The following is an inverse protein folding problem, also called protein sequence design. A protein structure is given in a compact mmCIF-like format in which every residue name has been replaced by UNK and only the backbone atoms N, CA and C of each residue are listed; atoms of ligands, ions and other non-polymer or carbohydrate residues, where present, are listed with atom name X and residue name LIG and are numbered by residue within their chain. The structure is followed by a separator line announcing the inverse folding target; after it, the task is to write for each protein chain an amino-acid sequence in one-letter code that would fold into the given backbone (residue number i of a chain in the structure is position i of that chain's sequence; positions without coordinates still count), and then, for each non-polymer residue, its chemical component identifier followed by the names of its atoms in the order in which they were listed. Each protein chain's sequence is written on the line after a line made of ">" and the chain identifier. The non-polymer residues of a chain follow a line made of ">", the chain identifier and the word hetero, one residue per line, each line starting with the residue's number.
data_IF_223960034019
#
_entry.id   IF_223960034019
#
_cell.length_a   1.000
_cell.length_b   1.000
_cell.length_c   1.000
_cell.angle_alpha   90.00
_cell.angle_beta   90.00
_cell.angle_gamma   90.00
#
_symmetry.space_group_name_H-M   'P 1'
#
loop_
_entity.id
_entity.type
_entity.pdbx_description
1 polymer ?
#
# COMPACT_ATOMS: atom_id res chain seq x y z
N UNK A 1 -34.85 19.91 53.35
CA UNK A 1 -34.50 19.17 53.04
C UNK A 1 -33.82 19.25 51.47
N UNK A 2 -33.61 18.31 51.04
CA UNK A 2 -32.44 17.67 50.57
C UNK A 2 -32.55 18.15 49.23
N UNK A 3 -31.83 18.58 48.13
CA UNK A 3 -31.15 17.83 47.69
C UNK A 3 -29.58 18.35 46.98
N UNK A 4 -28.64 17.43 46.47
CA UNK A 4 -27.34 17.38 45.97
C UNK A 4 -26.78 17.90 44.76
N UNK A 5 -25.71 18.63 44.25
CA UNK A 5 -25.07 19.47 43.45
C UNK A 5 -25.49 19.05 42.12
N UNK A 6 -26.08 19.61 40.94
CA UNK A 6 -25.85 18.80 39.48
C UNK A 6 -24.10 18.97 38.98
N UNK A 7 -23.89 18.09 39.23
CA UNK A 7 -22.78 17.45 38.44
C UNK A 7 -21.86 18.74 37.10
N UNK A 8 -20.92 18.49 37.47
CA UNK A 8 -20.02 18.90 36.13
C UNK A 8 -20.59 18.05 35.20
N UNK A 9 -20.92 18.89 34.00
CA UNK A 9 -20.61 18.48 32.69
C UNK A 9 -19.45 18.61 32.32
N UNK A 10 -18.32 17.57 32.73
CA UNK A 10 -17.54 16.95 31.77
C UNK A 10 -17.72 16.95 30.37
N UNK A 11 -17.24 18.54 29.59
CA UNK A 11 -17.25 17.99 28.19
C UNK A 11 -16.24 17.34 28.27
N UNK A 12 -16.59 16.38 27.62
CA UNK A 12 -16.02 15.39 27.04
C UNK A 12 -15.04 15.52 25.98
N UNK A 13 -13.61 15.86 26.32
CA UNK A 13 -12.80 16.60 25.93
C UNK A 13 -12.98 15.04 24.64
N UNK A 14 -13.18 15.66 23.06
CA UNK A 14 -12.82 14.60 21.60
C UNK A 14 -11.40 14.19 22.09
N UNK A 15 -11.71 12.86 22.62
CA UNK A 15 -10.29 12.14 22.11
C UNK A 15 -10.67 11.18 21.38
N UNK A 16 -10.23 11.95 20.35
CA UNK A 16 -10.60 11.37 18.70
C UNK A 16 -8.86 12.20 18.26
N UNK A 17 -8.08 12.56 18.93
CA UNK A 17 -6.85 12.55 18.29
C UNK A 17 -6.59 11.24 17.96
N UNK A 18 -7.79 10.32 17.27
CA UNK A 18 -7.29 8.81 16.66
C UNK A 18 -5.54 8.46 16.33
N UNK A 19 -4.56 8.19 17.05
CA UNK A 19 -3.46 8.34 16.61
C UNK A 19 -3.65 7.85 14.63
N UNK A 20 -3.10 8.84 14.17
CA UNK A 20 -2.93 8.44 12.90
C UNK A 20 -2.40 7.01 12.86
N UNK A 21 -2.57 6.16 12.34
CA UNK A 21 -1.71 5.04 12.00
C UNK A 21 -0.72 5.81 10.75
N UNK A 22 0.52 4.53 11.35
CA UNK A 22 1.73 4.94 10.33
C UNK A 22 0.87 5.03 9.03
N UNK A 23 0.00 3.45 8.96
CA UNK A 23 -0.33 3.37 7.90
C UNK A 23 -1.41 4.37 7.41
N UNK A 24 -1.82 5.29 7.47
CA UNK A 24 -3.36 6.55 7.39
C UNK A 24 -1.81 7.83 6.68
N UNK A 25 -0.69 7.37 7.04
CA UNK A 25 0.44 8.74 6.58
C UNK A 25 0.15 8.78 4.99
N UNK A 26 0.17 9.95 4.55
CA UNK A 26 -0.07 10.28 2.79
C UNK A 26 0.86 9.66 1.67
N UNK A 27 1.99 9.94 2.39
CA UNK A 27 3.49 8.64 1.53
C UNK A 27 2.70 7.38 1.55
N UNK A 28 2.38 6.82 2.84
CA UNK A 28 2.83 5.63 3.10
C UNK A 28 1.44 5.24 1.99
N UNK A 29 0.10 5.65 2.04
CA UNK A 29 -0.86 5.04 1.01
C UNK A 29 -0.51 5.54 -0.60
N UNK A 30 0.45 7.03 -0.63
CA UNK A 30 1.17 6.65 -1.97
C UNK A 30 1.72 5.72 -2.83
N UNK A 31 2.84 5.30 -1.93
CA UNK A 31 3.63 4.31 -1.88
C UNK A 31 2.94 2.83 -2.14
N UNK A 32 2.23 2.51 -1.62
CA UNK A 32 0.66 1.43 -1.53
C UNK A 32 0.38 1.51 -2.68
N UNK A 33 -0.27 2.52 -3.13
CA UNK A 33 -0.76 2.85 -4.79
C UNK A 33 0.07 2.66 -5.69
N UNK A 34 1.19 2.88 -5.76
CA UNK A 34 2.17 2.62 -6.66
C UNK A 34 2.72 1.39 -7.00
N UNK A 35 2.62 0.45 -5.48
CA UNK A 35 3.23 -0.71 -5.55
C UNK A 35 1.82 -1.31 -6.57
N UNK A 36 0.81 -1.52 -5.93
CA UNK A 36 -0.23 -1.80 -6.50
C UNK A 36 -1.10 -1.67 -7.99
N UNK A 37 -0.09 -0.16 -8.43
CA UNK A 37 -0.17 -0.23 -9.74
C UNK A 37 0.77 -0.66 -10.62
N UNK A 38 1.88 -1.10 -10.06
CA UNK A 38 2.91 -1.49 -10.65
C UNK A 38 2.37 -3.30 -10.77
N UNK A 39 2.08 -3.89 -9.94
CA UNK A 39 1.24 -5.26 -9.67
C UNK A 39 0.40 -4.92 -10.83
N UNK A 40 -0.29 -4.18 -10.87
CA UNK A 40 -1.87 -4.61 -11.87
C UNK A 40 -1.40 -4.59 -13.07
N UNK A 41 -0.77 -3.48 -13.94
CA UNK A 41 0.10 -3.18 -14.75
C UNK A 41 1.02 -4.40 -15.53
N UNK A 42 1.86 -5.27 -14.55
CA UNK A 42 1.63 -6.17 -14.79
C UNK A 42 1.27 -7.65 -15.14
N UNK A 43 0.04 -7.98 -14.19
CA UNK A 43 -0.64 -9.19 -14.37
C UNK A 43 -1.28 -8.43 -15.23
N UNK A 44 -1.61 -7.63 -15.78
CA UNK A 44 -2.35 -7.30 -17.65
C UNK A 44 -1.49 -7.57 -18.90
N UNK A 45 -0.33 -7.06 -18.61
CA UNK A 45 1.03 -7.36 -19.30
C UNK A 45 0.89 -8.89 -19.48
N UNK A 46 1.12 -9.51 -18.34
CA UNK A 46 1.46 -11.28 -18.59
C UNK A 46 0.14 -11.53 -19.46
N UNK A 47 -0.57 -11.53 -18.91
CA UNK A 47 -2.12 -12.16 -19.42
C UNK A 47 -2.04 -11.85 -20.87
N UNK A 48 -1.77 -10.21 -21.25
CA UNK A 48 -1.64 -10.14 -22.37
C UNK A 48 -0.84 -10.80 -23.76
N UNK A 49 0.57 -11.07 -22.95
CA UNK A 49 1.19 -11.56 -23.52
C UNK A 49 0.74 -13.39 -23.68
N UNK A 50 0.07 -13.72 -22.76
CA UNK A 50 -0.16 -15.20 -22.50
C UNK A 50 -1.12 -15.27 -23.71
N UNK A 51 -1.62 -14.28 -24.04
CA UNK A 51 -3.16 -14.53 -24.78
C UNK A 51 -2.68 -14.38 -26.51
N UNK A 52 -1.27 -13.55 -26.68
CA UNK A 52 -1.24 -13.11 -27.87
C UNK A 52 -0.27 -13.72 -28.44
N UNK A 53 0.77 -14.69 -27.60
CA UNK A 53 2.02 -14.89 -27.91
C UNK A 53 1.87 -16.86 -28.36
N UNK A 54 2.10 -17.03 -29.33
CA UNK A 54 2.07 -18.71 -29.80
C UNK A 54 3.14 -19.24 -28.63
N UNK A 55 2.49 -20.78 -27.56
CA UNK A 55 3.33 -21.54 -26.93
C UNK A 55 4.99 -21.76 -27.71
N UNK A 56 5.36 -21.09 -27.36
CA UNK A 56 7.01 -21.03 -27.60
C UNK A 56 8.20 -20.57 -26.80
N UNK A 57 9.38 -21.24 -27.39
CA UNK A 57 10.50 -20.28 -25.79
C UNK A 57 10.88 -19.45 -25.74
N UNK A 58 10.28 -18.16 -27.15
CA UNK A 58 10.02 -17.55 -27.22
C UNK A 58 9.55 -16.38 -26.06
N UNK A 59 7.87 -17.23 -26.00
CA UNK A 59 7.11 -16.24 -25.15
C UNK A 59 7.04 -16.40 -23.80
N UNK A 60 8.16 -17.89 -23.30
CA UNK A 60 8.83 -18.09 -22.13
C UNK A 60 10.16 -17.10 -21.52
N UNK A 61 10.89 -16.73 -22.85
CA UNK A 61 11.78 -15.46 -22.28
C UNK A 61 10.82 -14.39 -22.27
N UNK A 62 10.02 -14.12 -23.06
CA UNK A 62 9.65 -12.94 -22.97
C UNK A 62 8.89 -12.88 -21.58
N UNK A 63 8.46 -13.75 -21.07
CA UNK A 63 7.49 -13.82 -19.82
C UNK A 63 8.59 -13.57 -18.50
N UNK A 64 9.80 -14.11 -18.84
CA UNK A 64 10.77 -13.85 -17.93
C UNK A 64 11.50 -13.05 -18.20
N UNK A 65 11.56 -11.94 -18.92
CA UNK A 65 12.07 -10.46 -19.16
C UNK A 65 10.88 -9.88 -18.47
N UNK A 66 9.45 -9.65 -18.81
CA UNK A 66 8.68 -9.07 -18.01
C UNK A 66 8.69 -9.29 -16.40
N UNK A 67 8.77 -10.29 -15.72
CA UNK A 67 9.00 -10.11 -14.27
C UNK A 67 10.19 -10.17 -13.86
N UNK A 68 11.10 -9.94 -14.36
CA UNK A 68 12.31 -9.94 -14.05
C UNK A 68 12.32 -8.06 -13.85
N UNK A 69 11.67 -7.18 -15.03
CA UNK A 69 11.39 -5.89 -15.15
C UNK A 69 10.51 -5.44 -14.01
N UNK A 70 9.19 -6.42 -14.01
CA UNK A 70 8.52 -6.02 -12.87
C UNK A 70 9.17 -6.32 -11.29
N UNK A 71 9.49 -7.24 -10.68
CA UNK A 71 10.54 -7.07 -10.13
C UNK A 71 11.52 -5.94 -9.17
N UNK A 72 12.32 -5.87 -10.07
CA UNK A 72 12.95 -4.41 -10.17
C UNK A 72 12.46 -3.33 -9.87
N UNK A 73 11.17 -2.78 -10.84
CA UNK A 73 10.61 -1.32 -10.61
C UNK A 73 9.87 -1.77 -8.90
N UNK A 74 9.19 -3.03 -8.85
CA UNK A 74 8.47 -2.93 -7.71
C UNK A 74 9.46 -2.94 -6.60
N UNK A 75 10.57 -3.22 -6.83
CA UNK A 75 11.53 -3.40 -5.51
C UNK A 75 12.29 -1.99 -4.70
N UNK A 76 12.25 -1.16 -5.69
CA UNK A 76 12.46 0.26 -4.83
C UNK A 76 11.63 0.82 -4.44
N UNK A 77 10.06 0.72 -4.72
CA UNK A 77 8.95 1.30 -3.57
C UNK A 77 8.68 0.39 -2.90
N UNK A 78 9.26 -0.99 -2.56
CA UNK A 78 9.16 -1.72 -1.24
C UNK A 78 10.12 -1.35 -0.69
N UNK A 79 11.39 -0.98 -0.74
CA UNK A 79 12.11 -0.93 -0.03
C UNK A 79 11.84 0.90 0.27
N UNK A 80 11.47 1.80 -0.09
CA UNK A 80 11.10 3.00 0.50
C UNK A 80 10.03 2.59 0.95
N UNK A 81 8.56 2.00 1.28
CA UNK A 81 7.65 1.73 2.01
C UNK A 81 8.43 1.44 3.35
N UNK A 82 9.34 -0.02 3.28
CA UNK A 82 10.10 -0.34 4.51
C UNK A 82 10.47 0.58 5.52
N UNK A 83 11.46 1.61 4.50
CA UNK A 83 12.00 2.78 5.24
C UNK A 83 11.35 3.72 6.53
N UNK A 84 10.09 3.72 5.69
CA UNK A 84 9.25 4.65 6.25
C UNK A 84 8.32 3.87 7.18
N UNK A 85 8.62 2.68 7.51
CA UNK A 85 8.04 1.84 8.38
C UNK A 85 8.29 1.49 9.40
N UNK A 86 9.94 0.87 9.07
CA UNK A 86 10.86 0.89 10.16
C UNK A 86 11.92 2.25 10.84
N UNK A 87 11.69 3.37 10.35
CA UNK A 87 11.58 4.67 10.70
C UNK A 87 11.07 5.03 11.67
N UNK A 88 10.13 4.61 11.81
CA UNK A 88 9.09 5.26 12.78
C UNK A 88 8.24 4.40 14.48
N UNK A 89 9.41 3.18 14.85
CA UNK A 89 9.46 2.67 15.90
C UNK A 89 10.33 2.95 16.69
#
# INVERSE_FOLDING_TARGET
>A
MSDQPESRLILSQSSAGSAASVEDHPLVRSLRSILREIDDEYERERENLRRTLPDTNVKDRTLAMLKARHLQRRETYARELSALLDGRE
#
